data_IF_294515216285
#
_entry.id   IF_294515216285
#
_cell.length_a   1.000
_cell.length_b   1.000
_cell.length_c   1.000
_cell.angle_alpha   90.00
_cell.angle_beta   90.00
_cell.angle_gamma   90.00
#
_symmetry.space_group_name_H-M   'P 1'
#
loop_
_entity.id
_entity.type
_entity.pdbx_description
1 polymer ?
#
# COMPACT_ATOMS: atom_id res chain seq x y z
N UNK A 1 -12.32 13.60 -5.43
CA UNK A 1 -12.53 12.32 -5.52
C UNK A 1 -10.86 11.62 -4.63
N UNK A 2 -10.96 10.80 -3.21
CA UNK A 2 -10.13 10.46 -2.43
C UNK A 2 -9.54 8.70 -2.79
N UNK A 3 -8.64 8.66 -2.93
CA UNK A 3 -8.07 7.26 -3.41
C UNK A 3 -7.49 6.67 -2.22
N UNK A 4 -7.92 5.46 -1.97
CA UNK A 4 -7.87 4.97 -0.15
C UNK A 4 -6.40 3.88 -0.65
N UNK A 5 -5.83 4.31 0.14
CA UNK A 5 -4.05 3.45 -0.26
C UNK A 5 -4.23 2.53 0.86
N UNK A 6 -3.28 1.40 0.46
CA UNK A 6 -2.87 0.48 1.64
C UNK A 6 -1.28 0.34 1.69
N UNK A 7 -0.44 0.37 2.30
CA UNK A 7 0.92 0.22 2.42
C UNK A 7 1.21 -1.32 2.45
N UNK A 8 1.90 -2.09 1.94
CA UNK A 8 2.59 -3.43 2.41
C UNK A 8 4.18 -3.26 2.47
N UNK A 9 4.68 -3.53 3.68
CA UNK A 9 6.09 -3.21 4.01
C UNK A 9 6.49 -2.05 4.23
N UNK A 10 6.12 -1.73 5.75
CA UNK A 10 6.25 -0.35 6.34
C UNK A 10 8.02 0.43 6.35
N UNK A 11 8.97 -0.19 5.97
CA UNK A 11 10.43 -0.15 6.36
C UNK A 11 11.00 1.00 5.42
N UNK A 12 11.92 1.56 5.33
CA UNK A 12 12.64 2.63 4.85
C UNK A 12 11.80 2.97 3.60
N UNK A 13 11.55 2.10 2.73
CA UNK A 13 11.10 2.09 1.88
C UNK A 13 9.44 2.84 1.78
N UNK A 14 9.04 1.67 2.42
CA UNK A 14 7.42 2.49 2.85
C UNK A 14 7.05 3.36 3.16
N UNK A 15 8.04 3.77 4.57
CA UNK A 15 7.80 5.24 5.23
C UNK A 15 8.13 6.45 4.03
N UNK A 16 9.24 6.33 2.92
CA UNK A 16 8.84 7.16 2.14
C UNK A 16 7.71 7.65 0.98
N UNK A 17 7.18 6.27 0.88
CA UNK A 17 6.26 6.67 -0.27
C UNK A 17 4.72 6.78 0.98
N UNK A 18 4.87 6.44 2.01
CA UNK A 18 3.70 7.35 2.94
C UNK A 18 4.17 8.82 2.77
N UNK A 19 5.40 9.40 3.23
CA UNK A 19 5.21 10.51 3.24
C UNK A 19 4.97 11.18 2.10
N UNK A 20 4.93 10.82 0.76
CA UNK A 20 5.37 11.39 -0.59
C UNK A 20 3.67 10.90 -0.65
N UNK A 21 3.07 10.29 -0.43
CA UNK A 21 1.45 9.76 -0.74
C UNK A 21 0.75 11.35 0.21
N UNK A 22 1.25 11.57 1.25
CA UNK A 22 0.79 12.50 1.86
C UNK A 22 0.45 13.91 1.68
N UNK A 23 1.12 14.28 0.44
CA UNK A 23 1.37 15.45 -0.49
C UNK A 23 0.78 15.56 -1.33
N UNK A 24 -0.20 14.24 -1.61
CA UNK A 24 -0.79 14.25 -2.74
C UNK A 24 -2.34 13.93 -2.47
N UNK A 25 -3.07 15.69 -3.01
CA UNK A 25 -4.21 15.74 -2.34
C UNK A 25 -5.45 14.27 -2.77
N UNK A 26 -4.76 13.81 -3.50
CA UNK A 26 -6.39 12.66 -4.09
C UNK A 26 -5.92 11.52 -3.57
N UNK A 27 -4.90 11.25 -2.63
CA UNK A 27 -4.24 9.86 -2.24
C UNK A 27 -4.70 10.20 -0.28
N UNK A 28 -5.24 9.08 -0.09
CA UNK A 28 -5.50 8.88 1.14
C UNK A 28 -4.99 7.58 2.48
N UNK A 29 -3.97 7.31 2.70
CA UNK A 29 -3.45 5.88 3.04
C UNK A 29 -4.14 5.60 4.47
N UNK A 30 -4.72 4.79 4.20
CA UNK A 30 -5.45 4.48 5.33
C UNK A 30 -5.33 2.71 6.25
N UNK A 31 -4.12 1.99 5.45
CA UNK A 31 -3.81 1.41 6.16
C UNK A 31 -2.17 0.54 5.80
N UNK A 32 -1.73 0.28 6.84
CA UNK A 32 -0.14 -0.26 6.79
C UNK A 32 0.05 -1.68 7.15
N UNK A 33 0.50 -2.38 7.31
CA UNK A 33 1.44 -3.76 7.49
C UNK A 33 2.86 -3.66 6.86
N UNK A 34 2.96 -4.55 8.46
CA UNK A 34 5.03 -4.83 8.65
C UNK A 34 4.88 -5.89 9.24
N UNK A 35 5.84 -6.83 8.88
CA UNK A 35 5.94 -8.26 10.29
C UNK A 35 6.68 -7.51 11.43
N UNK A 36 7.05 -6.22 11.54
CA UNK A 36 7.15 -5.74 12.71
C UNK A 36 6.51 -5.21 13.51
N UNK A 37 5.32 -5.24 13.09
CA UNK A 37 4.03 -4.71 13.74
C UNK A 37 3.74 -5.79 14.98
N UNK A 38 3.36 -5.58 15.84
CA UNK A 38 3.27 -6.23 16.80
C UNK A 38 1.54 -5.99 17.20
N UNK A 39 0.93 -7.05 16.99
CA UNK A 39 -0.89 -6.71 17.15
C UNK A 39 -1.18 -5.45 16.44
N UNK A 40 -2.67 -4.86 16.39
CA UNK A 40 -3.39 -4.23 15.50
C UNK A 40 -2.76 -2.92 15.97
N UNK A 41 -2.16 -2.91 16.51
CA UNK A 41 -1.65 -0.92 16.47
C UNK A 41 -2.46 0.43 15.76
N UNK A 42 -2.66 1.07 16.03
CA UNK A 42 -3.31 1.81 15.54
C UNK A 42 -1.84 3.20 15.42
N UNK A 43 -0.60 2.84 14.58
CA UNK A 43 0.24 3.96 14.10
C UNK A 43 -0.49 5.03 13.75
N UNK A 44 -0.38 6.54 14.19
CA UNK A 44 -0.43 7.34 12.98
C UNK A 44 -1.92 7.66 12.56
N UNK A 45 -3.12 6.82 13.90
CA UNK A 45 -4.41 6.88 13.24
C UNK A 45 -5.08 6.16 11.91
N UNK A 46 -3.73 4.54 11.50
CA UNK A 46 -4.00 3.98 10.69
C UNK A 46 -4.08 2.81 11.14
N UNK A 47 -5.09 1.83 10.37
CA UNK A 47 -5.18 0.45 10.60
C UNK A 47 -4.08 -0.11 10.41
N UNK A 48 -3.31 -0.72 11.55
CA UNK A 48 -2.18 -1.81 11.48
C UNK A 48 -2.18 -3.13 11.17
N UNK A 49 -1.59 -3.59 10.70
CA UNK A 49 -1.55 -5.48 10.41
C UNK A 49 -0.52 -5.84 10.90
N UNK A 50 0.01 -6.90 11.26
CA UNK A 50 1.09 -7.59 11.57
C UNK A 50 1.54 -8.77 9.75
N UNK A 51 0.29 -9.08 9.40
CA UNK A 51 0.23 -10.09 8.23
C UNK A 51 -0.25 -8.81 6.50
N UNK A 52 0.19 -8.96 5.74
CA UNK A 52 -0.36 -8.24 4.92
C UNK A 52 -2.04 -8.74 4.14
N UNK A 53 -1.69 -9.94 4.18
CA UNK A 53 -3.21 -10.79 4.01
C UNK A 53 -4.15 -10.02 4.25
N UNK A 54 -4.12 -9.92 5.86
CA UNK A 54 -5.13 -9.40 6.45
C UNK A 54 -5.61 -8.17 5.48
N UNK A 55 -4.42 -7.05 6.11
CA UNK A 55 -4.93 -6.19 5.49
C UNK A 55 -5.44 -5.93 3.95
N UNK A 56 -4.94 -6.80 3.03
CA UNK A 56 -5.94 -7.13 1.56
C UNK A 56 -7.05 -7.35 1.74
N UNK A 57 -6.94 -8.43 2.55
CA UNK A 57 -8.34 -9.17 2.73
C UNK A 57 -9.61 -8.24 3.83
N UNK A 58 -9.43 -7.39 4.82
CA UNK A 58 -10.05 -6.55 5.59
C UNK A 58 -10.42 -5.26 5.47
N UNK A 59 -9.23 -4.57 4.75
CA UNK A 59 -9.36 -2.89 3.83
C UNK A 59 -10.17 -2.56 2.40
N UNK A 60 -10.74 -2.10 2.24
CA UNK A 60 -11.60 -1.43 1.54
C UNK A 60 -10.61 -0.24 0.59
N UNK A 61 -10.02 -0.89 -0.32
CA UNK A 61 -8.61 -0.18 -1.02
C UNK A 61 -8.43 -0.01 -2.45
N UNK A 62 -8.72 1.10 -2.68
CA UNK A 62 -8.25 1.16 -4.12
C UNK A 62 -6.84 0.93 -5.19
N UNK A 63 -5.58 1.36 -4.13
CA UNK A 63 -4.61 1.45 -4.26
C UNK A 63 -3.60 0.50 -3.13
N UNK A 64 -2.83 -0.29 -3.49
CA UNK A 64 -1.62 -1.12 -2.89
C UNK A 64 -0.40 -1.03 -3.00
N UNK A 65 0.35 -0.47 -2.27
CA UNK A 65 2.11 0.20 -2.70
C UNK A 65 2.45 -1.74 -2.26
N UNK A 66 3.35 -1.80 -2.69
CA UNK A 66 3.99 -3.12 -1.97
C UNK A 66 5.74 -3.54 -1.84
N UNK A 67 6.26 -3.01 -0.58
CA UNK A 67 7.63 -2.96 -0.62
C UNK A 67 7.95 -4.50 0.18
N UNK A 68 8.03 -5.17 -0.54
CA UNK A 68 8.16 -6.51 0.18
C UNK A 68 9.16 -6.93 -0.82
N UNK A 69 10.35 -7.75 -0.40
CA UNK A 69 10.95 -8.50 -1.06
C UNK A 69 10.56 -9.32 -2.11
N UNK A 70 10.94 -10.09 -3.10
CA UNK A 70 10.56 -10.20 -4.30
C UNK A 70 9.42 -11.45 -4.22
N UNK A 71 9.58 -12.69 -3.50
CA UNK A 71 8.95 -13.46 -3.19
C UNK A 71 7.49 -13.25 -2.43
N UNK A 72 7.53 -12.55 -1.61
CA UNK A 72 6.47 -11.91 -0.91
C UNK A 72 5.93 -10.85 -1.62
N UNK A 73 6.51 -10.06 -2.12
CA UNK A 73 6.28 -9.43 -3.02
C UNK A 73 4.87 -9.89 -4.34
N UNK A 74 5.43 -10.51 -4.94
CA UNK A 74 4.58 -11.34 -5.94
C UNK A 74 3.26 -12.24 -4.95
N UNK A 75 3.09 -12.45 -3.89
CA UNK A 75 2.03 -13.11 -3.35
C UNK A 75 1.37 -11.88 -2.88
N UNK A 76 1.42 -10.69 -2.91
CA UNK A 76 0.96 -9.60 -2.25
C UNK A 76 0.11 -8.86 -3.59
N UNK A 77 0.89 -8.88 -4.29
CA UNK A 77 0.49 -8.62 -5.82
C UNK A 77 -0.83 -9.31 -6.42
N UNK A 78 -0.99 -10.87 -6.39
CA UNK A 78 -1.62 -11.38 -6.83
C UNK A 78 -2.87 -10.98 -5.68
N UNK A 79 -3.15 -10.84 -4.67
CA UNK A 79 -3.64 -11.08 -3.52
C UNK A 79 -4.45 -9.96 -4.37
N UNK A 80 -3.68 -8.87 -4.30
CA UNK A 80 -4.39 -7.20 -4.44
C UNK A 80 -5.10 -7.22 -5.95
N UNK A 81 -4.08 -7.79 -7.17
CA UNK A 81 -5.29 -7.88 -8.52
C UNK A 81 -6.52 -8.57 -8.18
N UNK A 82 -6.80 -9.60 -7.32
CA UNK A 82 -7.83 -10.33 -7.25
C UNK A 82 -8.93 -9.61 -6.68
N UNK A 83 -8.31 -8.45 -6.00
CA UNK A 83 -9.83 -7.85 -4.71
C UNK A 83 -9.59 -6.43 -5.97
N UNK A 84 -9.12 -6.54 -7.40
CA UNK A 84 -9.52 -5.59 -8.07
C UNK A 84 -8.72 -4.09 -7.89
N UNK A 85 -7.74 -4.25 -7.04
CA UNK A 85 -7.22 -3.34 -7.07
C UNK A 85 -5.80 -2.73 -7.78
N UNK A 86 -5.68 -1.35 -7.89
CA UNK A 86 -4.16 -0.78 -8.94
C UNK A 86 -2.97 -1.97 -7.52
N UNK A 87 -2.20 -2.03 -8.14
CA UNK A 87 -1.03 -2.76 -7.22
C UNK A 87 0.74 -1.85 -7.83
N UNK A 88 1.36 -1.64 -7.05
CA UNK A 88 2.49 -0.84 -7.31
C UNK A 88 3.29 -1.74 -6.43
N UNK A 89 3.63 -2.41 -7.18
CA UNK A 89 5.01 -3.06 -6.16
C UNK A 89 6.42 -2.80 -6.69
N UNK A 90 7.34 -2.72 -5.74
CA UNK A 90 8.88 -2.49 -5.90
C UNK A 90 9.43 -0.94 -6.17
N UNK A 91 10.17 -0.39 -6.94
CA UNK A 91 10.38 1.01 -7.11
C UNK A 91 9.49 1.46 -7.86
N UNK A 92 8.75 2.27 -7.80
CA UNK A 92 8.03 3.33 -9.21
C UNK A 92 8.69 3.53 -10.07
N UNK A 93 8.50 3.38 -11.26
CA UNK A 93 9.54 4.43 -12.21
C UNK A 93 9.26 5.66 -11.88
N UNK A 94 10.58 6.63 -11.94
CA UNK A 94 10.64 7.68 -11.46
C UNK A 94 9.76 9.26 -12.02
N UNK A 95 8.93 8.57 -12.99
CA UNK A 95 7.37 9.23 -12.97
C UNK A 95 6.65 9.33 -11.68
N UNK A 96 5.92 10.59 -11.91
CA UNK A 96 4.95 10.96 -10.34
C UNK A 96 3.95 9.68 -10.81
N UNK A 97 3.08 9.53 -9.05
CA UNK A 97 2.29 8.70 -8.91
C UNK A 97 0.89 9.35 -9.48
N UNK A 98 1.28 10.34 -9.79
CA UNK A 98 -0.11 11.11 -10.58
C UNK A 98 -0.04 10.18 -12.62
N UNK A 99 1.20 9.49 -13.11
CA UNK A 99 0.88 9.31 -13.87
C UNK A 99 0.03 7.92 -13.98
N UNK A 100 0.20 7.16 -13.07
CA UNK A 100 0.16 5.67 -12.61
C UNK A 100 -1.03 5.94 -12.73
N UNK A 101 -2.19 6.99 -12.46
CA UNK A 101 -3.88 6.96 -12.50
C UNK A 101 -4.58 6.68 -13.22
N UNK A 102 -3.99 6.82 -14.65
CA UNK A 102 -5.05 6.50 -15.85
C UNK A 102 -4.73 5.26 -16.05
N UNK A 103 -4.26 4.60 -15.62
CA UNK A 103 -4.07 3.21 -16.25
C UNK A 103 -5.05 2.42 -14.79
N UNK A 104 -5.52 2.80 -14.19
CA UNK A 104 -7.00 2.53 -13.50
C UNK A 104 -8.20 2.26 -13.88
N UNK A 105 -7.86 2.63 -15.52
CA UNK A 105 -9.33 2.40 -16.17
C UNK A 105 -8.91 1.11 -16.81
#
# INVERSE_FOLDING_TARGET
MTYKVGIVGYGVVGKKRHAALKKIHDFEVTSLSDISFEYEDNLLNLNCYSDYKDLIKNEDLDILFISLPNNHAASASLLGLKKNLHVFCGKPPAKTLSELIPIKE
#
